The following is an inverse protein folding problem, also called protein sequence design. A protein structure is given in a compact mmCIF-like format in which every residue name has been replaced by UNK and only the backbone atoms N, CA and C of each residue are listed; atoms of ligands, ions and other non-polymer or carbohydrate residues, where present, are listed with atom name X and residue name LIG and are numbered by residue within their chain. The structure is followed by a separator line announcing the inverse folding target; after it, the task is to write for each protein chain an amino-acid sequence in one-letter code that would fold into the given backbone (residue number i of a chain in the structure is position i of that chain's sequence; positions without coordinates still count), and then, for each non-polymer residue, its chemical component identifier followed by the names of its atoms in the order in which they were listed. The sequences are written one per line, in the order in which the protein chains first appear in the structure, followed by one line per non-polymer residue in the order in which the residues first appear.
data_IF_020163602821
#
_entry.id   IF_020163602821
#
_cell.length_a   1.000
_cell.length_b   1.000
_cell.length_c   1.000
_cell.angle_alpha   90.00
_cell.angle_beta   90.00
_cell.angle_gamma   90.00
#
_symmetry.space_group_name_H-M   'P 1'
#
loop_
_entity.id
_entity.type
_entity.pdbx_description
1 polymer ?
#
# COMPACT_ATOMS: atom_id res chain seq x y z
N UNK A 1 -34.85 32.64 -50.49
CA UNK A 1 -35.88 32.02 -51.28
C UNK A 1 -35.84 30.37 -51.27
N UNK A 2 -36.88 29.71 -50.16
CA UNK A 2 -37.17 28.59 -51.00
C UNK A 2 -37.66 27.78 -49.55
N UNK A 3 -39.06 27.71 -49.05
CA UNK A 3 -40.28 27.44 -49.09
C UNK A 3 -39.91 25.86 -47.97
N UNK A 4 -40.39 25.98 -46.53
CA UNK A 4 -40.98 25.19 -45.73
C UNK A 4 -42.34 24.23 -45.77
N UNK A 5 -41.93 23.12 -46.13
CA UNK A 5 -43.27 22.61 -45.96
C UNK A 5 -43.28 21.29 -44.91
N UNK A 6 -44.49 21.99 -44.28
CA UNK A 6 -44.90 21.19 -43.13
C UNK A 6 -45.61 20.16 -43.69
N UNK A 7 -45.75 18.79 -43.02
CA UNK A 7 -46.64 17.94 -43.27
C UNK A 7 -47.65 17.35 -41.81
N UNK A 8 -48.15 17.67 -41.43
CA UNK A 8 -49.20 16.88 -40.50
C UNK A 8 -50.07 15.77 -40.35
N UNK A 9 -49.65 14.77 -39.96
CA UNK A 9 -50.13 13.50 -39.38
C UNK A 9 -51.03 13.16 -38.81
N UNK A 10 -52.27 13.48 -38.80
CA UNK A 10 -53.54 13.42 -38.15
C UNK A 10 -53.59 11.67 -37.74
N UNK A 11 -53.62 11.43 -36.74
CA UNK A 11 -53.73 9.91 -35.72
C UNK A 11 -55.03 9.61 -35.14
N UNK A 12 -55.97 9.20 -36.01
CA UNK A 12 -56.98 8.31 -34.74
C UNK A 12 -57.03 7.89 -33.84
N UNK A 13 -57.28 8.16 -32.21
CA UNK A 13 -57.40 7.58 -31.69
C UNK A 13 -59.01 6.81 -31.30
N UNK A 14 -58.85 5.61 -31.58
CA UNK A 14 -60.21 4.64 -31.15
C UNK A 14 -60.02 4.59 -29.82
N UNK A 15 -61.03 4.90 -29.50
CA UNK A 15 -61.16 4.29 -27.88
C UNK A 15 -61.51 2.92 -27.60
N UNK A 16 -60.82 2.16 -27.06
CA UNK A 16 -61.62 0.84 -26.33
C UNK A 16 -61.93 0.16 -24.93
N UNK A 17 -62.96 0.51 -24.97
CA UNK A 17 -62.90 0.21 -23.05
C UNK A 17 -63.26 -1.30 -23.29
N UNK A 18 -61.93 -1.93 -22.23
CA UNK A 18 -61.91 -3.23 -21.44
C UNK A 18 -61.83 -3.26 -20.40
N UNK A 19 -62.73 -3.59 -19.44
CA UNK A 19 -62.63 -3.88 -18.20
C UNK A 19 -61.22 -4.92 -17.99
N UNK A 20 -60.90 -4.85 -17.24
CA UNK A 20 -59.62 -5.75 -16.15
C UNK A 20 -59.78 -5.29 -15.04
N UNK A 21 -60.09 -6.68 -14.40
CA UNK A 21 -60.22 -6.97 -12.86
C UNK A 21 -58.55 -6.73 -11.96
N UNK A 22 -58.70 -6.04 -11.43
CA UNK A 22 -57.51 -5.09 -10.52
C UNK A 22 -56.53 -6.40 -9.79
N UNK A 23 -55.49 -6.78 -10.53
CA UNK A 23 -54.60 -7.55 -9.73
C UNK A 23 -53.58 -6.51 -8.89
N UNK A 24 -53.83 -6.55 -7.91
CA UNK A 24 -52.99 -5.91 -6.70
C UNK A 24 -51.93 -6.60 -7.10
N UNK A 25 -51.07 -5.85 -7.67
CA UNK A 25 -49.41 -5.39 -7.60
C UNK A 25 -48.85 -5.25 -6.81
N UNK A 26 -48.39 -5.42 -5.13
CA UNK A 26 -47.63 -4.89 -4.50
C UNK A 26 -46.15 -4.67 -5.54
N UNK A 27 -45.77 -3.47 -5.03
CA UNK A 27 -44.55 -3.13 -4.81
C UNK A 27 -43.12 -4.22 -4.86
N UNK A 28 -42.98 -4.36 -5.60
CA UNK A 28 -41.52 -5.41 -5.03
C UNK A 28 -40.90 -4.43 -5.01
N UNK A 29 -40.52 -4.74 -3.50
CA UNK A 29 -39.16 -3.51 -3.03
C UNK A 29 -37.96 -3.99 -3.23
N UNK A 30 -37.36 -3.39 -4.39
CA UNK A 30 -36.24 -3.63 -4.89
C UNK A 30 -35.18 -3.66 -3.47
N UNK A 31 -34.67 -4.57 -3.03
CA UNK A 31 -33.84 -4.78 -2.19
C UNK A 31 -32.60 -4.56 -2.74
N UNK A 32 -31.86 -3.26 -2.83
CA UNK A 32 -30.85 -2.68 -2.98
C UNK A 32 -29.43 -3.70 -2.08
N UNK A 33 -28.83 -4.98 -3.15
CA UNK A 33 -28.31 -5.64 -2.10
C UNK A 33 -26.95 -4.76 -2.10
N UNK A 34 -26.67 -4.34 -0.62
CA UNK A 34 -25.50 -3.57 0.06
C UNK A 34 -24.27 -4.85 -0.39
N UNK A 35 -23.58 -4.23 -1.40
CA UNK A 35 -22.15 -4.89 -1.54
C UNK A 35 -21.42 -4.70 -0.02
N UNK A 36 -20.54 -5.85 0.28
CA UNK A 36 -19.76 -5.60 1.28
C UNK A 36 -18.47 -5.23 1.15
N UNK A 37 -18.16 -3.86 1.54
CA UNK A 37 -17.01 -3.28 0.64
C UNK A 37 -15.41 -3.77 0.79
N UNK A 38 -15.40 -4.91 1.82
CA UNK A 38 -14.37 -5.54 2.34
C UNK A 38 -14.89 -6.89 2.62
N UNK A 39 -15.43 -7.90 1.28
CA UNK A 39 -15.27 -8.81 1.36
C UNK A 39 -14.36 -10.18 1.69
N UNK A 40 -12.89 -9.59 1.84
CA UNK A 40 -12.54 -11.09 2.01
C UNK A 40 -12.21 -10.93 3.89
N UNK A 41 -13.10 -9.97 4.35
CA UNK A 41 -12.74 -9.55 6.10
C UNK A 41 -13.76 -10.42 6.58
N UNK A 42 -13.74 -11.02 7.26
CA UNK A 42 -14.74 -11.44 8.42
C UNK A 42 -15.28 -10.66 8.84
N UNK A 43 -16.57 -10.64 9.38
CA UNK A 43 -18.20 -9.79 9.97
C UNK A 43 -17.36 -9.57 11.63
N UNK A 44 -16.25 -8.56 11.71
CA UNK A 44 -15.45 -8.77 13.19
C UNK A 44 -15.61 -7.34 13.83
N UNK A 45 -15.32 -7.09 14.62
CA UNK A 45 -14.94 -5.81 15.40
C UNK A 45 -14.40 -5.07 14.22
N UNK A 46 -12.99 -5.03 13.96
CA UNK A 46 -11.83 -4.23 13.06
C UNK A 46 -12.67 -3.84 11.62
N UNK A 47 -13.00 -4.83 10.95
CA UNK A 47 -14.15 -4.51 10.17
C UNK A 47 -15.22 -3.28 9.80
N UNK A 48 -16.26 -3.72 11.17
CA UNK A 48 -16.87 -2.99 11.98
C UNK A 48 -16.86 -1.55 11.94
N UNK A 49 -15.69 -1.36 12.40
CA UNK A 49 -15.01 -0.24 13.01
C UNK A 49 -14.78 0.51 11.81
N UNK A 50 -13.66 -0.34 10.52
CA UNK A 50 -13.54 0.34 9.76
C UNK A 50 -14.64 1.17 8.65
N UNK A 51 -15.57 0.37 8.55
CA UNK A 51 -17.02 0.58 7.81
C UNK A 51 -17.96 1.66 8.70
N UNK A 52 -17.68 2.20 9.96
CA UNK A 52 -18.25 2.90 11.14
C UNK A 52 -17.54 4.13 10.80
N UNK A 53 -16.49 4.34 11.27
CA UNK A 53 -15.38 5.46 10.78
C UNK A 53 -15.41 6.23 9.60
N UNK A 54 -15.43 5.56 8.41
CA UNK A 54 -16.09 5.92 6.72
C UNK A 54 -17.27 6.49 6.11
N UNK A 55 -17.84 5.59 7.35
CA UNK A 55 -19.65 5.83 6.79
C UNK A 55 -20.00 7.54 7.67
N UNK A 56 -19.44 7.64 8.74
CA UNK A 56 -19.54 8.76 9.88
C UNK A 56 -18.85 10.49 9.51
N UNK A 57 -17.55 9.93 8.79
CA UNK A 57 -16.63 11.14 8.76
C UNK A 57 -17.23 11.68 7.08
N UNK A 58 -17.87 10.46 5.94
CA UNK A 58 -17.71 11.02 4.92
C UNK A 58 -19.52 11.35 4.82
N UNK A 59 -20.84 11.29 5.72
CA UNK A 59 -21.65 11.59 5.96
C UNK A 59 -21.46 13.43 6.34
N UNK A 60 -22.52 13.77 5.48
CA UNK A 60 -22.30 15.66 5.40
C UNK A 60 -23.05 16.17 6.07
N UNK A 61 -24.12 15.18 6.81
CA UNK A 61 -25.28 15.64 8.39
C UNK A 61 -24.27 14.83 9.35
N UNK A 62 -23.48 14.15 9.56
CA UNK A 62 -22.20 13.74 10.68
C UNK A 62 -21.38 15.56 11.16
N UNK A 63 -21.79 15.61 12.27
CA UNK A 63 -20.52 16.41 13.26
C UNK A 63 -18.84 15.75 12.35
N UNK A 64 -18.93 14.82 12.59
CA UNK A 64 -17.76 14.15 11.92
C UNK A 64 -17.50 14.68 10.66
N UNK A 65 -18.32 14.83 9.57
CA UNK A 65 -17.90 14.94 8.44
C UNK A 65 -16.42 15.89 8.20
N UNK A 66 -15.44 15.15 7.22
CA UNK A 66 -14.76 15.44 7.07
C UNK A 66 -14.56 15.89 5.44
N UNK A 67 -14.25 17.20 5.30
CA UNK A 67 -14.06 17.47 3.61
C UNK A 67 -13.12 16.73 3.07
N UNK A 68 -13.89 16.54 1.64
CA UNK A 68 -12.81 15.55 0.72
C UNK A 68 -11.25 16.38 0.68
N UNK A 69 -11.21 17.70 0.63
CA UNK A 69 -9.68 17.89 0.71
C UNK A 69 -8.72 17.33 1.74
N UNK A 70 -9.65 16.79 2.93
CA UNK A 70 -8.93 16.53 3.63
C UNK A 70 -8.97 15.25 4.49
N UNK A 71 -9.37 14.48 3.48
CA UNK A 71 -9.72 12.46 3.62
C UNK A 71 -7.93 12.14 2.99
N UNK A 72 -7.15 12.35 4.11
CA UNK A 72 -6.17 11.51 3.42
C UNK A 72 -5.65 10.31 4.45
N UNK A 73 -5.19 9.14 4.04
CA UNK A 73 -5.12 8.28 4.52
C UNK A 73 -3.20 7.56 4.01
N UNK A 74 -2.75 7.31 5.18
CA UNK A 74 -1.71 6.72 4.90
C UNK A 74 -1.28 5.29 5.54
N UNK A 75 -0.53 4.61 4.64
CA UNK A 75 -0.12 3.37 4.93
C UNK A 75 1.40 3.39 4.57
N UNK A 76 1.95 1.92 5.79
CA UNK A 76 3.11 1.60 5.82
C UNK A 76 2.61 0.30 4.66
N UNK A 77 4.29 0.15 3.74
CA UNK A 77 3.87 -0.97 2.74
C UNK A 77 4.41 -2.46 3.37
N UNK A 78 5.66 -2.72 4.13
CA UNK A 78 6.37 -3.64 4.31
C UNK A 78 5.85 -4.38 5.62
N UNK A 79 5.22 -5.72 5.69
CA UNK A 79 4.32 -6.24 6.67
C UNK A 79 2.66 -5.49 6.68
N UNK A 80 2.21 -4.19 6.15
CA UNK A 80 0.95 -3.48 6.12
C UNK A 80 0.23 -3.52 4.81
N UNK A 81 1.33 -3.64 4.02
CA UNK A 81 0.12 -4.02 2.51
C UNK A 81 0.72 -4.79 1.32
N UNK A 82 1.90 -5.69 1.99
CA UNK A 82 2.36 -6.81 1.07
C UNK A 82 3.10 -7.55 2.42
N UNK A 83 3.74 -9.04 2.17
CA UNK A 83 4.33 -9.70 3.01
C UNK A 83 5.58 -9.65 3.04
N UNK A 84 6.45 -9.04 4.12
CA UNK A 84 8.01 -8.56 4.76
C UNK A 84 8.86 -10.16 4.92
N UNK A 85 8.01 -11.28 5.78
CA UNK A 85 9.17 -12.15 6.40
C UNK A 85 9.18 -12.89 4.64
N UNK A 86 10.90 -13.44 4.81
CA UNK A 86 11.65 -14.07 5.76
C UNK A 86 12.60 -12.54 6.12
N UNK A 87 12.86 -11.85 4.95
CA UNK A 87 13.21 -10.22 5.16
C UNK A 87 12.58 -9.56 3.72
N UNK A 88 12.51 -8.31 3.96
CA UNK A 88 12.28 -6.98 3.29
C UNK A 88 12.05 -6.97 1.41
N UNK A 89 11.32 -7.24 0.47
CA UNK A 89 11.51 -7.71 -0.48
C UNK A 89 12.67 -6.75 -1.71
N UNK A 90 12.90 -5.52 -0.81
CA UNK A 90 13.68 -4.40 -1.57
C UNK A 90 15.22 -5.27 -0.84
N UNK A 91 15.48 -5.87 -0.23
CA UNK A 91 16.81 -6.61 0.15
C UNK A 91 17.25 -7.69 -0.42
N UNK A 92 15.76 -8.50 -1.22
CA UNK A 92 16.69 -9.58 -1.80
C UNK A 92 16.53 -8.93 -3.51
N UNK A 93 16.15 -8.18 -4.06
CA UNK A 93 16.16 -7.52 -5.00
C UNK A 93 17.47 -6.53 -5.09
N UNK A 94 18.34 -6.24 -3.71
CA UNK A 94 19.64 -5.81 -3.38
C UNK A 94 20.63 -6.90 -3.67
N UNK A 95 20.05 -8.11 -3.28
CA UNK A 95 21.50 -9.25 -3.02
C UNK A 95 21.17 -10.00 -4.80
N UNK A 96 20.34 -10.00 -5.78
CA UNK A 96 20.22 -10.16 -6.74
C UNK A 96 21.01 -9.22 -7.61
N UNK A 97 21.02 -7.99 -7.55
CA UNK A 97 21.74 -6.78 -7.82
C UNK A 97 23.04 -6.93 -7.67
N UNK A 98 23.48 -7.32 -6.67
CA UNK A 98 24.78 -7.76 -6.40
C UNK A 98 25.58 -8.81 -6.74
N UNK A 99 24.90 -9.57 -6.76
CA UNK A 99 25.32 -11.03 -7.83
C UNK A 99 25.82 -10.86 -9.10
N UNK A 100 24.74 -10.13 -9.85
CA UNK A 100 24.63 -9.33 -11.27
C UNK A 100 25.96 -8.29 -11.35
N UNK A 101 26.13 -7.88 -10.48
CA UNK A 101 27.14 -6.64 -10.75
C UNK A 101 28.54 -7.27 -10.62
N UNK A 102 28.68 -8.62 -9.70
CA UNK A 102 29.74 -8.88 -9.15
C UNK A 102 30.95 -9.78 -9.84
N UNK A 103 30.93 -9.75 -10.98
CA UNK A 103 32.47 -9.28 -11.83
C UNK A 103 32.61 -8.24 -12.22
N UNK A 104 32.12 -7.06 -12.09
CA UNK A 104 32.58 -6.07 -12.03
C UNK A 104 33.18 -5.08 -10.90
N UNK A 105 32.98 -6.20 -9.86
CA UNK A 105 33.16 -6.23 -8.84
C UNK A 105 33.83 -7.20 -7.91
N UNK A 106 35.49 -7.36 -7.97
CA UNK A 106 36.13 -9.02 -7.31
C UNK A 106 35.85 -8.85 -5.87
N UNK A 107 36.73 -7.35 -5.66
CA UNK A 107 36.65 -6.80 -4.41
C UNK A 107 35.39 -7.93 -3.61
N UNK A 108 34.21 -7.89 -3.96
CA UNK A 108 32.71 -7.92 -3.31
C UNK A 108 33.20 -10.07 -2.62
N UNK A 109 34.10 -10.73 -3.33
CA UNK A 109 34.33 -12.20 -2.91
C UNK A 109 34.77 -12.35 -1.55
N UNK A 110 35.37 -11.37 -1.11
CA UNK A 110 36.24 -10.93 -0.02
C UNK A 110 35.63 -9.70 1.15
N UNK A 111 34.89 -9.05 0.97
CA UNK A 111 34.02 -7.94 1.64
C UNK A 111 32.80 -8.53 2.19
N UNK A 112 32.75 -7.76 3.44
CA UNK A 112 31.27 -8.02 3.51
C UNK A 112 30.64 -6.54 3.90
N UNK A 113 29.25 -6.68 3.52
CA UNK A 113 28.16 -7.76 4.03
C UNK A 113 28.24 -8.17 2.54
N UNK A 114 28.50 -7.76 1.40
CA UNK A 114 28.72 -8.58 -0.17
C UNK A 114 28.99 -9.80 -0.25
N UNK A 115 30.67 -10.33 0.45
CA UNK A 115 30.39 -12.11 0.47
C UNK A 115 29.27 -12.63 0.73
N UNK A 116 28.97 -12.11 2.02
CA UNK A 116 27.58 -12.98 2.39
C UNK A 116 26.49 -13.14 1.58
N UNK A 117 26.01 -11.98 0.85
CA UNK A 117 24.88 -11.56 -0.24
C UNK A 117 25.61 -12.56 -1.09
N UNK A 118 26.70 -12.81 -2.22
CA UNK A 118 27.23 -13.87 -3.04
C UNK A 118 27.09 -15.19 -2.54
N UNK A 119 27.46 -15.74 -1.31
CA UNK A 119 27.16 -17.08 -0.61
C UNK A 119 25.77 -17.15 -0.57
N UNK A 120 24.88 -16.32 -0.26
CA UNK A 120 22.72 -16.59 0.24
C UNK A 120 23.42 -16.60 1.62
N UNK A 121 24.46 -16.32 2.42
CA UNK A 121 24.17 -16.41 3.53
C UNK A 121 23.89 -15.30 4.78
N UNK A 122 22.43 -15.27 4.98
CA UNK A 122 21.03 -14.44 5.38
C UNK A 122 21.55 -13.91 6.36
N UNK A 123 22.23 -15.53 7.53
CA UNK A 123 22.46 -14.93 9.28
C UNK A 123 23.43 -13.84 8.80
N UNK A 124 24.67 -14.46 8.40
CA UNK A 124 26.03 -12.95 8.44
C UNK A 124 25.44 -11.79 8.07
N UNK A 125 24.23 -12.00 6.32
CA UNK A 125 23.81 -10.20 6.09
C UNK A 125 23.12 -9.63 7.42
N UNK A 126 21.93 -10.17 8.10
CA UNK A 126 20.77 -9.93 9.22
C UNK A 126 22.21 -9.47 9.84
N UNK A 127 23.23 -10.42 10.54
CA UNK A 127 24.17 -9.69 11.49
C UNK A 127 24.65 -8.46 11.40
N UNK A 128 25.01 -8.12 9.95
CA UNK A 128 25.72 -6.44 9.62
C UNK A 128 24.68 -5.86 10.09
N UNK A 129 23.44 -5.60 10.41
CA UNK A 129 22.86 -4.49 10.61
C UNK A 129 22.20 -3.70 9.84
N UNK A 130 21.99 -2.79 10.00
CA UNK A 130 21.26 -1.30 9.23
C UNK A 130 22.39 -0.86 7.96
N UNK A 131 23.59 -0.91 8.73
CA UNK A 131 24.72 -0.53 8.23
C UNK A 131 25.31 -1.40 6.97
N UNK A 132 25.24 -2.48 6.82
CA UNK A 132 25.43 -3.37 6.27
C UNK A 132 24.38 -3.50 5.15
N UNK A 133 23.15 -3.38 5.90
CA UNK A 133 21.92 -3.62 4.60
C UNK A 133 22.10 -2.66 3.49
N UNK A 134 22.08 -0.51 4.00
CA UNK A 134 22.54 0.15 3.60
C UNK A 134 23.72 0.18 2.76
N UNK A 135 24.75 -0.57 2.99
CA UNK A 135 25.86 -0.85 1.71
C UNK A 135 25.26 -1.57 0.20
N UNK A 136 24.76 -2.91 0.89
CA UNK A 136 23.47 -3.53 -0.24
C UNK A 136 22.77 -2.93 -1.32
N UNK A 137 22.08 -1.61 -0.55
CA UNK A 137 21.34 -0.92 -1.20
C UNK A 137 21.83 -0.17 -1.72
N UNK A 138 23.27 0.51 -1.04
CA UNK A 138 24.04 1.78 -2.10
C UNK A 138 24.86 1.52 -3.73
N UNK A 139 25.29 0.09 -3.13
CA UNK A 139 25.91 -0.85 -4.15
C UNK A 139 24.65 -1.19 -5.47
N UNK A 140 23.76 -1.58 -5.11
CA UNK A 140 22.50 -1.88 -6.11
C UNK A 140 21.89 -0.96 -6.69
N UNK A 141 22.02 0.49 -5.96
CA UNK A 141 20.83 1.45 -6.77
C UNK A 141 21.25 2.61 -7.47
N UNK A 142 22.66 2.87 -7.06
CA UNK A 142 23.83 3.90 -7.49
C UNK A 142 24.45 3.62 -9.04
N UNK A 143 24.34 4.58 -9.65
CA UNK A 143 25.40 4.62 -10.99
C UNK A 143 24.04 4.80 -12.20
N UNK A 144 23.15 4.34 -11.62
CA UNK A 144 22.38 4.73 -13.30
C UNK A 144 21.02 5.64 -12.81
N UNK A 145 20.79 6.17 -14.07
CA UNK A 145 19.47 6.79 -14.35
C UNK A 145 18.10 6.59 -13.35
N UNK A 146 17.44 7.21 -12.89
CA UNK A 146 15.96 7.13 -12.14
C UNK A 146 15.43 6.26 -13.58
N UNK A 147 15.08 6.39 -14.76
CA UNK A 147 14.57 5.98 -15.46
C UNK A 147 15.74 4.16 -16.02
N UNK A 148 16.42 3.81 -15.92
CA UNK A 148 17.27 2.66 -16.27
C UNK A 148 16.98 1.99 -14.88
N UNK A 149 17.03 2.87 -13.37
CA UNK A 149 16.58 1.93 -12.42
C UNK A 149 15.11 1.28 -12.43
N UNK A 150 14.21 1.87 -12.48
CA UNK A 150 13.15 1.72 -12.78
C UNK A 150 12.70 0.41 -14.07
N UNK A 151 13.50 0.59 -14.78
CA UNK A 151 13.53 -0.62 -15.69
C UNK A 151 13.99 -2.04 -15.39
N UNK A 152 15.07 -1.93 -14.73
CA UNK A 152 16.03 -2.97 -13.73
C UNK A 152 14.83 -3.82 -12.61
N UNK A 153 14.20 -3.12 -11.98
CA UNK A 153 13.23 -3.33 -11.07
C UNK A 153 11.90 -3.83 -11.58
N UNK A 154 11.44 -3.34 -12.76
CA UNK A 154 10.62 -4.24 -14.01
C UNK A 154 10.65 -5.14 -14.07
N UNK A 155 11.90 -5.57 -14.89
CA UNK A 155 12.47 -6.62 -15.20
C UNK A 155 12.28 -7.68 -14.10
N UNK A 156 12.74 -7.40 -13.32
CA UNK A 156 13.53 -8.10 -11.92
C UNK A 156 12.28 -8.97 -11.50
N UNK A 157 10.94 -7.82 -10.97
CA UNK A 157 10.06 -8.52 -10.52
C UNK A 157 9.11 -9.10 -11.37
N UNK A 158 9.19 -9.33 -13.00
CA UNK A 158 8.60 -10.31 -13.60
C UNK A 158 9.35 -11.63 -13.50
N UNK A 159 10.24 -12.09 -12.82
CA UNK A 159 10.63 -13.44 -13.12
C UNK A 159 11.28 -13.66 -11.58
N UNK A 160 11.31 -12.47 -10.36
CA UNK A 160 11.49 -13.04 -9.36
C UNK A 160 10.92 -13.65 -8.66
N UNK A 161 11.05 -14.51 -7.61
CA UNK A 161 10.44 -15.63 -6.68
C UNK A 161 10.89 -15.54 -4.85
N UNK A 162 9.80 -15.28 -4.32
CA UNK A 162 9.60 -14.88 -3.15
C UNK A 162 10.52 -16.97 -2.51
N UNK A 163 11.51 -16.35 -1.85
CA UNK A 163 12.77 -17.84 -1.11
C UNK A 163 12.12 -19.32 -1.19
N UNK A 164 10.76 -18.90 0.34
CA UNK A 164 10.10 -20.06 0.95
C UNK A 164 8.26 -19.73 -0.12
N UNK A 165 7.74 -18.89 -0.30
CA UNK A 165 6.35 -18.77 -0.94
C UNK A 165 6.65 -19.21 -2.06
N UNK A 166 7.61 -19.27 -2.59
CA UNK A 166 7.29 -19.63 -4.02
C UNK A 166 6.83 -19.30 -5.35
N UNK A 167 6.48 -18.28 -4.98
CA UNK A 167 5.26 -17.13 -5.95
C UNK A 167 6.02 -16.13 -6.31
N UNK A 168 5.87 -15.01 -7.78
CA UNK A 168 6.36 -13.57 -7.52
C UNK A 168 6.02 -13.14 -6.28
N UNK A 169 6.74 -11.75 -6.07
CA UNK A 169 6.27 -11.08 -5.16
C UNK A 169 5.35 -10.13 -5.13
N UNK A 170 4.96 -9.37 -6.88
CA UNK A 170 3.76 -8.53 -6.73
C UNK A 170 2.66 -10.00 -6.63
N UNK A 171 2.64 -11.24 -6.17
CA UNK A 171 1.48 -11.68 -5.63
C UNK A 171 1.78 -12.03 -3.99
N UNK A 172 2.12 -11.61 -3.53
CA UNK A 172 2.29 -11.28 -1.88
C UNK A 172 1.64 -10.31 -1.46
N UNK A 173 1.17 -9.38 -2.01
CA UNK A 173 -0.16 -8.56 -1.61
C UNK A 173 -1.31 -9.05 -0.65
N UNK A 174 -1.58 -7.84 -0.09
CA UNK A 174 -2.42 -8.80 0.89
C UNK A 174 -3.96 -8.19 0.56
N UNK A 175 -4.79 -9.10 0.37
CA UNK A 175 -6.27 -9.29 -1.01
C UNK A 175 -6.96 -8.45 0.17
N UNK A 176 -7.34 -7.85 1.53
CA UNK A 176 -8.05 -7.60 2.69
C UNK A 176 -7.33 -6.15 3.04
N UNK A 177 -5.99 -5.77 2.42
CA UNK A 177 -5.51 -4.93 2.56
C UNK A 177 -5.72 -3.58 1.12
N UNK A 178 -5.49 -4.42 0.04
CA UNK A 178 -6.24 -4.17 -0.93
C UNK A 178 -7.78 -3.37 -1.51
N UNK A 179 -8.48 -4.25 -1.12
CA UNK A 179 -10.06 -3.75 -0.50
C UNK A 179 -10.38 -2.51 0.30
N UNK A 180 -9.27 -2.68 1.40
CA UNK A 180 -9.23 -1.38 2.23
C UNK A 180 -9.20 0.24 1.21
N UNK A 181 -7.86 0.05 0.60
CA UNK A 181 -7.48 0.91 -0.28
C UNK A 181 -8.33 1.44 -1.57
N UNK A 182 -9.43 0.28 -1.56
CA UNK A 182 -9.95 0.38 -2.91
C UNK A 182 -11.46 0.97 -2.00
N UNK A 183 -12.04 0.74 -0.70
CA UNK A 183 -13.38 1.57 -0.12
C UNK A 183 -12.59 3.10 0.30
N UNK A 184 -11.79 3.22 0.77
CA UNK A 184 -11.42 4.41 1.13
C UNK A 184 -11.44 5.22 -0.17
N UNK A 185 -10.86 4.63 -0.93
CA UNK A 185 -11.22 5.59 -2.26
C UNK A 185 -12.19 5.71 -3.38
N UNK A 186 -12.74 4.91 -2.88
CA UNK A 186 -14.74 4.95 -3.15
C UNK A 186 -14.90 5.83 -2.59
N UNK A 187 -14.68 6.63 -1.42
CA UNK A 187 -15.05 7.32 -0.46
C UNK A 187 -13.99 8.82 -0.48
N UNK A 188 -14.07 8.96 -1.33
CA UNK A 188 -13.26 10.13 -1.74
C UNK A 188 -11.79 10.51 -0.28
N UNK A 189 -11.41 9.03 -0.46
CA UNK A 189 -10.21 9.49 0.37
C UNK A 189 -8.23 9.41 -0.44
N UNK A 190 -7.99 9.95 -0.13
CA UNK A 190 -6.39 10.09 -1.00
C UNK A 190 -5.45 9.45 0.04
N UNK A 191 -5.23 8.16 -0.62
CA UNK A 191 -4.47 6.50 0.12
C UNK A 191 -2.93 7.47 -0.43
N UNK A 192 -2.18 7.65 0.86
CA UNK A 192 -0.58 7.09 0.07
C UNK A 192 0.34 5.94 0.89
N UNK A 193 1.05 5.77 0.09
CA UNK A 193 2.18 4.93 0.40
C UNK A 193 3.19 5.76 1.10
N UNK A 194 3.47 5.29 2.63
CA UNK A 194 4.48 6.05 3.51
C UNK A 194 5.69 4.79 4.07
N UNK A 195 6.76 4.86 3.90
CA UNK A 195 7.29 3.19 4.03
C UNK A 195 8.76 3.47 4.24
N UNK A 196 9.56 2.95 5.03
CA UNK A 196 10.88 2.88 5.17
C UNK A 196 11.53 2.19 4.01
N UNK A 197 10.95 1.59 3.22
CA UNK A 197 11.78 1.28 1.82
C UNK A 197 11.82 2.08 0.94
N UNK A 198 12.77 2.30 -0.18
CA UNK A 198 12.94 3.05 -1.32
C UNK A 198 12.29 3.04 -2.16
N UNK A 199 11.83 4.53 -2.81
CA UNK A 199 10.61 5.18 -2.87
C UNK A 199 10.19 4.88 -4.11
N UNK A 200 11.65 4.39 -5.04
CA UNK A 200 11.73 4.63 -6.39
C UNK A 200 11.78 2.81 -6.88
N UNK A 201 12.34 1.87 -5.51
CA UNK A 201 12.08 0.71 -5.77
C UNK A 201 10.40 0.23 -5.92
N UNK A 202 9.80 0.81 -4.85
CA UNK A 202 8.06 0.61 -4.62
C UNK A 202 7.40 1.17 -6.04
N UNK A 203 8.07 2.63 -6.12
CA UNK A 203 7.03 3.44 -7.75
C UNK A 203 7.24 2.35 -8.93
N UNK A 204 8.20 1.68 -8.98
CA UNK A 204 8.76 0.44 -9.87
C UNK A 204 7.48 -0.53 -10.28
N UNK A 205 7.13 -0.59 -9.43
CA UNK A 205 6.24 -1.76 -10.00
C UNK A 205 4.26 -1.90 -8.31
N UNK A 206 4.86 -1.24 -7.60
CA UNK A 206 3.68 -1.47 -6.30
C UNK A 206 3.08 -0.34 -7.09
N UNK A 207 2.72 0.75 -7.58
CA UNK A 207 1.69 2.02 -8.06
C UNK A 207 0.65 1.07 -9.05
N UNK A 208 1.16 0.08 -10.11
CA UNK A 208 -0.19 -0.25 -10.53
C UNK A 208 -1.14 -1.68 -9.87
N UNK A 209 -0.24 -1.73 -8.78
CA UNK A 209 -1.05 -3.25 -7.98
C UNK A 209 -1.89 -2.53 -7.18
N UNK A 210 -1.53 -1.31 -6.37
CA UNK A 210 -2.28 -0.94 -5.09
C UNK A 210 -3.05 0.04 -6.16
N UNK A 211 -3.19 0.74 -7.16
CA UNK A 211 -3.75 1.55 -7.97
C UNK A 211 -3.59 2.78 -7.17
N UNK A 212 -2.15 3.40 -6.60
CA UNK A 212 -1.90 4.88 -6.44
C UNK A 212 -0.88 5.17 -6.94
N UNK A 213 -1.04 6.36 -7.26
CA UNK A 213 -0.21 6.94 -8.63
C UNK A 213 0.93 7.51 -7.70
N UNK A 214 2.12 7.23 -8.20
CA UNK A 214 3.74 6.92 -8.27
C UNK A 214 4.05 8.28 -7.08
N UNK A 215 3.26 9.78 -7.39
CA UNK A 215 3.28 11.11 -6.50
C UNK A 215 2.64 10.42 -5.31
N UNK A 216 1.71 9.74 -4.62
CA UNK A 216 1.42 9.49 -3.29
C UNK A 216 2.19 8.06 -2.75
N UNK A 217 3.14 8.02 -3.66
CA UNK A 217 4.39 6.82 -2.73
C UNK A 217 5.11 7.72 -2.19
N UNK A 218 5.44 7.44 -0.78
CA UNK A 218 6.20 8.34 -0.43
C UNK A 218 7.18 7.14 0.60
N UNK A 219 8.57 7.48 0.65
CA UNK A 219 10.03 6.44 0.94
C UNK A 219 11.11 6.86 1.12
N UNK A 220 12.15 6.37 1.56
CA UNK A 220 13.39 6.49 2.06
C UNK A 220 14.38 6.84 0.18
N UNK A 221 14.51 7.83 0.69
CA UNK A 221 15.90 8.03 -0.79
C UNK A 221 17.16 8.22 -0.76
N UNK A 222 17.92 7.91 -1.27
CA UNK A 222 19.15 8.40 -1.89
C UNK A 222 19.37 9.62 -2.90
N UNK A 223 20.49 9.99 -2.96
CA UNK A 223 20.75 11.16 -3.35
C UNK A 223 20.62 10.77 -5.08
N UNK A 224 20.27 12.16 -5.60
CA UNK A 224 20.41 12.59 -6.41
C UNK A 224 20.92 13.59 -7.26
N UNK A 225 21.10 13.40 -8.74
CA UNK A 225 21.80 14.36 -9.17
C UNK A 225 21.60 14.89 -10.70
N UNK A 226 21.07 16.28 -11.08
CA UNK A 226 20.32 16.25 -12.20
C UNK A 226 21.60 16.55 -13.66
N UNK A 227 22.00 15.65 -14.34
CA UNK A 227 23.26 15.85 -15.07
C UNK A 227 22.27 15.73 -16.80
N UNK A 228 23.03 17.26 -17.44
CA UNK A 228 22.97 17.63 -19.23
C UNK A 228 23.79 17.76 -19.82
N UNK A 229 24.95 17.25 -19.24
CA UNK A 229 25.95 17.26 -20.11
C UNK A 229 25.92 16.49 -21.66
N UNK A 230 25.05 15.53 -22.32
CA UNK A 230 25.01 15.57 -23.30
C UNK A 230 23.92 16.30 -23.85
N UNK A 231 23.06 16.90 -23.09
CA UNK A 231 22.13 17.32 -24.07
C UNK A 231 20.82 16.86 -23.44
N UNK A 232 20.97 15.91 -22.96
CA UNK A 232 19.50 14.96 -22.47
C UNK A 232 19.41 14.86 -21.36
N UNK A 233 18.68 15.79 -20.65
CA UNK A 233 18.14 15.52 -19.17
C UNK A 233 17.72 14.49 -18.02
N UNK A 234 18.94 14.38 -17.67
CA UNK A 234 18.78 12.85 -16.69
C UNK A 234 18.79 12.89 -15.08
N UNK A 235 18.20 11.92 -14.36
CA UNK A 235 18.36 12.51 -13.14
C UNK A 235 18.97 11.38 -12.44
N UNK A 236 20.39 11.60 -11.96
CA UNK A 236 21.65 10.12 -11.89
C UNK A 236 21.35 10.31 -10.49
N UNK A 237 21.43 8.20 -9.86
CA UNK A 237 21.23 8.40 -8.15
C UNK A 237 22.86 7.77 -7.92
N UNK A 238 22.80 8.86 -6.75
CA UNK A 238 24.34 8.93 -6.42
C UNK A 238 24.29 7.97 -5.26
N UNK A 239 25.81 7.63 -4.64
CA UNK A 239 25.84 7.01 -3.20
C UNK A 239 25.56 8.09 -2.12
N UNK A 240 24.71 8.17 -1.37
CA UNK A 240 24.37 8.19 -0.09
C UNK A 240 22.86 8.45 0.32
N UNK A 241 22.33 8.22 1.46
CA UNK A 241 21.32 8.70 1.96
C UNK A 241 20.73 10.00 1.65
N UNK A 242 19.81 10.76 1.46
CA UNK A 242 19.10 12.04 1.04
C UNK A 242 17.93 11.98 2.42
N UNK A 243 17.43 10.85 2.90
CA UNK A 243 16.22 10.51 3.95
C UNK A 243 16.25 9.52 4.02
N UNK A 244 15.57 8.86 4.93
CA UNK A 244 14.90 7.89 5.70
C UNK A 244 13.86 7.65 6.30
N UNK A 245 12.90 7.39 5.68
CA UNK A 245 11.02 7.29 5.70
C UNK A 245 11.29 6.41 6.62
N UNK A 246 11.66 6.25 7.87
CA UNK A 246 11.47 5.19 9.29
C UNK A 246 11.20 5.66 10.07
N UNK A 247 10.42 5.42 11.45
CA UNK A 247 10.02 5.85 12.59
C UNK A 247 9.52 7.78 12.62
N UNK A 248 10.35 8.27 13.17
CA UNK A 248 10.02 9.55 13.36
C UNK A 248 9.74 10.59 11.62
N UNK A 249 11.15 9.75 10.67
CA UNK A 249 10.81 10.26 9.32
C UNK A 249 9.89 10.35 8.92
N UNK A 250 8.41 9.23 8.96
CA UNK A 250 7.29 9.03 8.61
C UNK A 250 6.68 10.48 8.89
N UNK A 251 6.21 10.82 9.79
CA UNK A 251 5.50 12.08 10.24
C UNK A 251 5.98 13.22 8.54
N UNK A 252 7.64 13.50 9.74
CA UNK A 252 8.59 14.42 8.98
C UNK A 252 7.98 14.78 7.27
N UNK A 253 8.20 13.36 7.05
CA UNK A 253 7.85 13.31 5.44
C UNK A 253 6.46 13.19 4.80
N UNK A 254 5.82 13.26 5.67
CA UNK A 254 4.41 13.23 5.40
C UNK A 254 4.23 14.78 5.80
N UNK A 255 4.50 15.66 6.48
CA UNK A 255 4.09 17.01 6.26
C UNK A 255 5.17 17.33 5.17
N UNK A 256 6.16 17.32 5.14
CA UNK A 256 6.93 17.93 3.72
C UNK A 256 6.35 17.93 2.26
N UNK A 257 5.69 16.47 2.24
CA UNK A 257 5.55 16.03 0.70
C UNK A 257 3.98 16.10 0.77
N UNK A 258 3.21 16.28 1.34
CA UNK A 258 1.14 16.40 1.93
C UNK A 258 1.07 17.75 2.38
N UNK A 259 1.99 18.29 3.46
CA UNK A 259 1.64 19.35 4.27
C UNK A 259 0.26 19.11 4.66
N UNK A 260 -0.45 18.19 5.35
CA UNK A 260 -1.36 18.05 5.70
C UNK A 260 -1.38 16.68 6.94
N UNK A 261 -1.87 16.86 7.45
CA UNK A 261 -1.93 15.48 8.83
C UNK A 261 -2.90 14.53 8.44
N UNK A 262 -2.62 13.55 8.16
CA UNK A 262 -3.49 12.41 7.88
C UNK A 262 -5.11 11.81 8.92
N UNK A 263 -5.92 11.88 8.26
CA UNK A 263 -7.07 11.41 9.43
C UNK A 263 -7.22 9.50 9.43
N UNK A 264 -6.76 8.81 8.65
CA UNK A 264 -6.67 7.61 8.49
C UNK A 264 -5.26 7.15 8.34
N UNK A 265 -4.60 6.18 9.35
CA UNK A 265 -2.94 5.26 9.61
C UNK A 265 -3.27 4.03 9.50
N UNK A 266 -2.04 3.65 8.76
CA UNK A 266 -2.14 1.87 8.88
C UNK A 266 -0.49 1.66 9.28
N UNK A 267 -0.35 0.58 9.87
CA UNK A 267 0.57 0.14 9.89
C UNK A 267 1.08 -1.13 10.77
N UNK A 268 2.49 -2.13 10.87
CA UNK A 268 2.14 -3.60 11.16
C UNK A 268 3.27 -3.60 12.29
N UNK A 269 4.25 -1.77 12.77
CA UNK A 269 5.50 -2.23 13.83
C UNK A 269 5.13 -0.86 14.18
N UNK A 270 6.45 -0.82 15.42
CA UNK A 270 6.60 0.21 16.06
C UNK A 270 7.51 1.33 15.19
N UNK A 271 8.01 1.02 14.01
CA UNK A 271 8.33 2.06 12.98
C UNK A 271 7.52 2.66 12.59
N UNK A 272 5.85 2.34 12.46
CA UNK A 272 4.84 3.02 11.80
C UNK A 272 4.20 3.97 13.23
N UNK A 273 4.80 3.58 14.84
CA UNK A 273 4.09 4.29 15.65
C UNK A 273 4.06 5.61 15.71
N UNK A 274 4.95 6.47 15.01
CA UNK A 274 5.15 8.23 15.06
C UNK A 274 4.21 8.43 14.14
N UNK A 275 3.95 7.59 13.00
CA UNK A 275 2.70 8.40 11.63
C UNK A 275 1.33 8.18 12.36
N UNK A 276 1.20 7.16 13.10
CA UNK A 276 -0.01 7.04 14.12
C UNK A 276 -0.42 7.63 14.63
N UNK A 277 0.92 8.02 15.77
CA UNK A 277 0.71 9.36 16.76
C UNK A 277 0.47 10.39 16.26
N UNK A 278 1.10 10.76 14.79
CA UNK A 278 1.10 12.01 14.41
C UNK A 278 -0.52 12.07 14.02
N UNK A 279 -0.98 11.27 13.10
CA UNK A 279 -2.57 11.33 12.44
C UNK A 279 -3.28 11.08 13.58
N UNK A 280 -3.46 10.69 15.19
CA UNK A 280 -4.31 10.47 15.99
C UNK A 280 -4.16 12.05 17.04
N UNK A 281 -3.22 12.66 16.02
CA UNK A 281 -3.07 14.51 16.53
C UNK A 281 -3.87 15.22 15.51
N UNK A 282 -4.46 14.80 15.01
CA UNK A 282 -5.36 15.75 14.08
C UNK A 282 -6.58 15.94 14.50
N UNK A 283 -7.01 17.21 14.28
CA UNK A 283 -8.60 18.12 14.89
C UNK A 283 -9.91 17.21 14.58
N UNK A 284 -9.70 16.64 13.28
CA UNK A 284 -11.01 16.06 12.28
C UNK A 284 -10.42 14.79 13.82
N UNK A 285 -11.68 13.68 13.48
CA UNK A 285 -11.93 12.55 13.68
C UNK A 285 -10.45 11.78 12.89
N UNK A 286 -10.37 10.76 14.00
CA UNK A 286 -9.20 9.89 13.06
C UNK A 286 -9.07 8.26 13.49
N UNK A 287 -8.55 8.09 12.71
CA UNK A 287 -8.73 6.32 12.63
C UNK A 287 -7.29 5.68 12.50
N UNK A 288 -6.51 4.74 13.67
CA UNK A 288 -5.22 3.98 13.41
C UNK A 288 -5.76 2.99 13.77
N UNK A 289 -5.10 2.11 12.97
CA UNK A 289 -5.53 0.72 12.55
C UNK A 289 -3.84 0.09 12.35
N UNK A 290 -3.56 -0.91 13.32
CA UNK A 290 -2.38 -1.99 13.15
C UNK A 290 -2.55 -3.10 12.42
N UNK A 291 -1.94 -3.57 11.97
CA UNK A 291 -1.85 -5.12 11.42
C UNK A 291 -1.12 -5.92 12.17
N UNK A 292 -1.66 -6.94 13.21
CA UNK A 292 -0.96 -8.12 14.01
C UNK A 292 -0.79 -9.20 13.20
N UNK A 293 0.04 -9.63 12.87
CA UNK A 293 0.44 -10.95 12.26
C UNK A 293 0.40 -12.05 13.02
N UNK A 294 -0.65 -12.80 12.92
CA UNK A 294 -0.72 -13.89 14.40
C UNK A 294 -1.40 -14.99 13.51
N UNK A 295 -1.18 -15.27 11.89
CA UNK A 295 -1.32 -16.63 11.23
C UNK A 295 -0.09 -17.15 11.07
N UNK A 296 0.00 -18.06 11.60
CA UNK A 296 1.72 -18.96 11.56
C UNK A 296 1.04 -20.00 10.00
N UNK A 297 0.23 -19.91 9.52
CA UNK A 297 -0.54 -21.30 8.80
C UNK A 297 -0.38 -20.20 7.09
N UNK A 298 -0.84 -19.75 7.09
CA UNK A 298 -1.38 -19.02 5.96
C UNK A 298 0.08 -17.50 5.69
N UNK A 299 0.65 -17.54 6.99
CA UNK A 299 1.41 -15.92 6.36
C UNK A 299 2.78 -16.24 7.24
N UNK A 300 3.11 -15.69 8.46
CA UNK A 300 3.93 -15.45 9.33
C UNK A 300 3.08 -15.22 10.70
N UNK A 301 3.65 -16.00 11.65
CA UNK A 301 3.50 -14.97 13.11
C UNK A 301 4.67 -14.66 14.11
N UNK A 302 4.06 -13.32 14.00
CA UNK A 302 5.35 -12.71 14.44
C UNK A 302 4.99 -11.26 15.35
N UNK A 303 5.55 -10.45 16.30
CA UNK A 303 5.41 -9.69 16.90
C UNK A 303 6.14 -8.88 17.79
N UNK A 304 6.39 -8.96 19.25
CA UNK A 304 7.16 -8.31 19.88
C UNK A 304 8.69 -8.56 19.82
N UNK A 305 9.13 -9.83 19.71
CA UNK A 305 10.25 -10.32 19.44
C UNK A 305 10.85 -10.17 17.79
N UNK A 306 10.63 -9.75 17.42
CA UNK A 306 10.47 -9.74 15.97
C UNK A 306 11.80 -9.34 15.36
N UNK A 307 12.72 -10.05 14.51
CA UNK A 307 13.86 -8.58 14.03
C UNK A 307 13.18 -7.31 12.68
N UNK A 308 12.47 -8.08 12.26
CA UNK A 308 11.65 -7.32 11.52
C UNK A 308 9.80 -7.10 11.83
N UNK A 309 9.67 -6.04 11.25
CA UNK A 309 8.04 -5.75 11.21
C UNK A 309 7.81 -6.04 12.84
N UNK A 310 8.56 -5.42 14.15
CA UNK A 310 8.47 -5.61 15.18
C UNK A 310 7.34 -4.55 16.07
N UNK A 311 6.09 -5.33 16.67
CA UNK A 311 5.08 -4.99 16.94
C UNK A 311 5.03 -4.95 18.63
N UNK A 312 5.47 -4.13 19.36
CA UNK A 312 5.70 -4.16 20.69
C UNK A 312 4.85 -2.99 21.27
N UNK A 313 5.87 -1.22 20.85
CA UNK A 313 4.71 -0.05 21.95
C UNK A 313 4.27 0.01 21.15
N UNK A 314 3.83 -0.05 19.68
CA UNK A 314 2.64 0.56 19.01
C UNK A 314 1.13 -0.77 19.55
N UNK A 315 1.43 -1.64 19.78
CA UNK A 315 0.44 -2.47 20.29
C UNK A 315 0.23 -2.47 21.37
N UNK A 316 1.19 -1.91 23.05
CA UNK A 316 0.89 -1.78 23.84
C UNK A 316 0.16 0.06 23.85
N UNK A 317 0.63 0.87 22.91
CA UNK A 317 -0.49 1.87 23.02
C UNK A 317 -1.27 1.89 22.21
N UNK A 318 -1.86 1.22 21.20
CA UNK A 318 -3.19 0.74 20.61
C UNK A 318 -4.51 0.30 21.58
N UNK A 319 -3.84 -1.11 22.34
CA UNK A 319 -4.13 -1.19 23.31
C UNK A 319 -5.23 -0.40 24.17
N UNK A 320 -3.97 0.85 24.70
CA UNK A 320 -4.50 1.79 25.59
C UNK A 320 -5.56 2.81 25.39
N UNK A 321 -4.91 3.16 23.90
CA UNK A 321 -5.37 4.45 23.27
C UNK A 321 -6.88 4.23 22.97
N UNK A 322 -7.03 2.57 22.48
CA UNK A 322 -8.80 1.85 22.11
C UNK A 322 -8.18 2.11 20.41
N UNK A 323 -6.89 2.45 19.91
CA UNK A 323 -6.86 1.69 18.19
C UNK A 323 -7.34 0.36 17.98
N UNK A 324 -8.09 0.51 16.75
CA UNK A 324 -8.11 -1.26 16.05
C UNK A 324 -7.03 -1.74 15.79
N UNK A 325 -6.90 -2.74 16.42
CA UNK A 325 -5.94 -3.87 16.26
C UNK A 325 -6.68 -4.95 14.99
N UNK A 326 -5.88 -5.37 13.74
CA UNK A 326 -6.54 -6.79 12.79
C UNK A 326 -5.35 -8.12 13.29
N UNK A 327 -6.86 -8.78 13.98
CA UNK A 327 -6.00 -10.14 14.44
C UNK A 327 -5.57 -10.81 13.03
N UNK A 328 -4.83 -11.27 12.25
CA UNK A 328 -4.54 -11.18 10.59
C UNK A 328 -5.55 -12.86 10.60
N UNK A 329 -5.41 -13.89 11.83
CA UNK A 329 -5.73 -15.13 11.57
C UNK A 329 -6.76 -15.14 11.80
N UNK A 330 -7.72 -14.09 12.46
CA UNK A 330 -8.83 -14.14 12.93
C UNK A 330 -9.89 -13.38 12.34
N UNK A 331 -9.70 -12.18 11.79
CA UNK A 331 -9.96 -11.21 10.71
C UNK A 331 -10.04 -11.20 9.59
N UNK A 332 -9.99 -12.05 8.93
CA UNK A 332 -9.25 -12.05 7.47
C UNK A 332 -9.88 -13.80 6.88
N UNK A 333 -10.51 -13.42 5.98
CA UNK A 333 -11.12 -14.56 5.35
C UNK A 333 -9.66 -15.93 4.17
N UNK A 334 -8.97 -14.87 3.46
CA UNK A 334 -8.04 -15.19 2.53
C UNK A 334 -6.83 -13.90 3.05
N UNK A 335 -5.70 -14.34 2.23
CA UNK A 335 -4.73 -14.10 2.98
C UNK A 335 -3.98 -12.75 1.02
N UNK A 336 -3.93 -14.02 0.65
CA UNK A 336 -3.50 -12.99 -0.94
C UNK A 336 -4.60 -13.22 -2.52
N UNK A 337 -4.35 -12.09 -3.06
CA UNK A 337 -5.24 -11.99 -4.08
C UNK A 337 -5.76 -13.63 -5.14
N UNK A 338 -4.33 -14.86 -5.11
CA UNK A 338 -4.70 -15.85 -6.00
C UNK A 338 -5.26 -16.58 -5.49
N UNK A 339 -5.55 -16.63 -3.66
CA UNK A 339 -6.68 -17.23 -2.95
C UNK A 339 -8.07 -17.15 -3.37
N UNK A 340 -8.43 -16.01 -3.73
CA UNK A 340 -9.56 -15.85 -4.26
C UNK A 340 -10.08 -16.78 -5.51
N UNK A 341 -9.01 -17.13 -6.44
CA UNK A 341 -9.18 -18.22 -8.01
C UNK A 341 -9.71 -19.58 -7.57
N UNK A 342 -9.57 -19.83 -6.64
CA UNK A 342 -9.72 -21.59 -5.65
C UNK A 342 -10.95 -21.84 -5.15
#
# INVERSE_FOLDING_TARGET
MNKIVSILFLVFILVGCKDTAGTNETPETTVTKIVDPLPSWNDVASKQNIIAYVTDVTNEDSENFIPIADRISTFDNDGNLWAEQPAYFQLFFAIDRVKELASEHPEWQTEQPFKAALEDDMETLMKSGEHGLLQLVMASHAGSSSEEFDAIIKDWIKTAVHPTKKVGYDKLVYQPMLELLQYLRANDFKTYVVSGGGVDFMRAFVSPIYDIPAEQIIGSRIKTEFDYNDGNPKIIRTAGIDFIDDKDGKPLNIQKIIGKKPVFASGNSDGDLPMLQWTASNTHKNFMLYLHHTDVVREWAYDRDSHIGKLDKGLDQANKDGWTVIDMEKDWKVIFPFELTN
#
